data_IF_470936721311
#
_entry.id   IF_470936721311
#
_cell.length_a   1.000
_cell.length_b   1.000
_cell.length_c   1.000
_cell.angle_alpha   90.00
_cell.angle_beta   90.00
_cell.angle_gamma   90.00
#
_symmetry.space_group_name_H-M   'P 1'
#
loop_
_entity.id
_entity.type
_entity.pdbx_description
1 polymer ?
#
# COMPACT_ATOMS: atom_id res chain seq x y z
N UNK A 1 -7.62 -18.76 -6.23
CA UNK A 1 -8.20 -18.04 -4.90
C UNK A 1 -8.44 -16.28 -5.27
N UNK A 2 -9.20 -16.06 -5.15
CA UNK A 2 -10.13 -14.78 -5.23
C UNK A 2 -9.49 -14.01 -3.88
N UNK A 3 -8.74 -13.07 -3.86
CA UNK A 3 -8.85 -12.24 -2.58
C UNK A 3 -9.81 -11.08 -2.24
N UNK A 4 -10.47 -10.79 -3.15
CA UNK A 4 -11.49 -10.27 -2.67
C UNK A 4 -11.50 -8.52 -2.50
N UNK A 5 -9.66 -8.30 -3.17
CA UNK A 5 -8.72 -6.93 -2.94
C UNK A 5 -9.24 -6.54 -4.54
N UNK A 6 -10.06 -5.57 -4.16
CA UNK A 6 -10.25 -4.72 -5.44
C UNK A 6 -8.73 -3.96 -5.83
N UNK A 7 -8.02 -4.72 -6.86
CA UNK A 7 -6.94 -4.14 -7.03
C UNK A 7 -6.82 -3.02 -8.27
N UNK A 8 -5.95 -1.81 -7.67
CA UNK A 8 -5.68 -0.34 -8.87
C UNK A 8 -5.95 1.41 -8.11
N UNK A 9 -5.83 0.89 -6.64
CA UNK A 9 -5.87 2.07 -5.92
C UNK A 9 -4.60 1.80 -5.38
N UNK A 10 -3.46 2.57 -5.93
CA UNK A 10 -1.81 2.43 -5.54
C UNK A 10 -1.27 3.29 -5.04
N UNK A 11 -1.65 4.37 -4.49
CA UNK A 11 -1.06 5.38 -3.43
C UNK A 11 -0.97 5.16 -1.60
N UNK A 12 -0.36 4.74 -1.45
CA UNK A 12 -0.07 5.29 0.68
C UNK A 12 -1.47 3.80 1.07
N UNK A 13 -0.97 2.98 0.48
CA UNK A 13 -2.44 1.49 0.71
C UNK A 13 -1.25 -0.15 0.85
N UNK A 14 -0.42 0.42 -0.19
CA UNK A 14 0.87 -0.90 -0.08
C UNK A 14 1.05 -1.79 0.76
N UNK A 15 1.02 -1.02 2.53
CA UNK A 15 1.45 -2.27 3.22
C UNK A 15 0.34 -2.52 4.18
N UNK A 16 -1.14 -1.95 3.59
CA UNK A 16 -1.96 -2.59 4.31
C UNK A 16 -2.75 -3.68 3.36
N UNK A 17 -2.53 -4.05 1.95
CA UNK A 17 -2.68 -4.95 1.04
C UNK A 17 -1.68 -5.67 1.07
N UNK A 18 -0.41 -5.03 1.38
CA UNK A 18 0.81 -6.45 1.31
C UNK A 18 0.39 -7.30 2.92
N UNK A 19 0.16 -6.69 3.80
CA UNK A 19 -0.36 -7.56 5.47
C UNK A 19 -1.62 -7.98 4.91
N UNK A 20 -2.64 -7.81 4.15
CA UNK A 20 -3.74 -8.57 4.33
C UNK A 20 -3.47 -9.97 3.54
N UNK A 21 -2.54 -9.80 1.85
CA UNK A 21 -1.97 -10.83 1.38
C UNK A 21 -1.45 -12.14 2.54
N UNK A 22 -0.60 -11.59 3.03
CA UNK A 22 0.31 -12.10 4.11
C UNK A 22 -0.73 -12.88 5.33
N UNK A 23 -2.22 -12.33 5.93
CA UNK A 23 -2.99 -12.99 6.63
C UNK A 23 -4.10 -13.69 6.06
N UNK A 24 -4.17 -13.78 4.82
CA UNK A 24 -4.45 -15.07 3.51
C UNK A 24 -3.71 -16.07 3.16
N UNK A 25 -2.56 -15.83 3.05
CA UNK A 25 -1.67 -16.67 3.05
C UNK A 25 -1.11 -17.30 4.31
N UNK A 26 -1.00 -17.21 5.64
CA UNK A 26 -1.09 -17.52 6.90
C UNK A 26 -2.25 -18.37 6.84
N UNK A 27 -3.69 -17.78 6.22
CA UNK A 27 -4.97 -18.71 6.80
C UNK A 27 -5.03 -20.16 6.42
N UNK A 28 -4.11 -20.07 5.05
CA UNK A 28 -3.97 -21.37 3.98
C UNK A 28 -2.49 -22.17 4.52
N UNK A 29 -2.11 -21.87 5.82
CA UNK A 29 -0.87 -22.45 5.81
C UNK A 29 0.82 -22.10 5.58
N UNK A 30 0.44 -21.56 4.56
CA UNK A 30 1.62 -20.73 4.02
C UNK A 30 2.43 -19.48 4.50
N UNK A 31 3.61 -19.48 4.66
CA UNK A 31 4.74 -18.63 5.12
C UNK A 31 4.94 -17.84 3.86
N UNK A 32 5.11 -16.48 4.21
CA UNK A 32 5.60 -16.06 3.52
C UNK A 32 6.64 -14.38 4.28
N UNK A 33 7.72 -13.94 3.56
CA UNK A 33 8.16 -12.69 3.85
C UNK A 33 7.70 -11.60 3.45
N UNK A 34 7.76 -10.67 3.71
CA UNK A 34 7.90 -9.04 2.95
C UNK A 34 9.28 -8.76 2.15
N UNK A 35 8.95 -8.24 0.88
CA UNK A 35 10.08 -7.28 0.50
C UNK A 35 9.90 -6.07 -0.16
N UNK A 36 10.19 -5.03 0.67
CA UNK A 36 10.51 -3.44 0.78
C UNK A 36 11.24 -2.66 -0.21
N UNK A 37 10.92 -1.85 -0.75
CA UNK A 37 11.52 -1.26 -1.91
C UNK A 37 12.07 -0.12 -1.69
N UNK A 38 12.82 0.64 -1.34
CA UNK A 38 13.25 2.40 -0.68
C UNK A 38 13.46 2.67 -2.13
N UNK A 39 12.85 4.27 -2.04
CA UNK A 39 13.43 4.94 -3.13
C UNK A 39 14.86 5.94 -2.14
N UNK A 40 15.38 6.72 -3.10
CA UNK A 40 16.47 7.26 -2.66
C UNK A 40 15.95 8.41 -1.56
N UNK A 41 14.84 8.98 -1.74
CA UNK A 41 13.90 9.91 -0.73
C UNK A 41 12.43 9.17 -0.66
N UNK A 42 12.13 9.01 0.47
CA UNK A 42 10.59 8.31 0.75
C UNK A 42 9.95 9.58 1.25
N UNK A 43 10.05 10.87 1.52
CA UNK A 43 8.80 11.64 1.70
C UNK A 43 8.71 13.19 0.94
N UNK A 44 9.87 12.71 -0.57
CA UNK A 44 9.53 14.06 -0.96
C UNK A 44 8.59 13.60 -2.43
N UNK A 45 7.49 14.26 -2.44
CA UNK A 45 6.33 13.55 -3.74
C UNK A 45 6.98 14.82 -4.63
N UNK A 46 7.88 15.57 -5.11
CA UNK A 46 8.63 16.62 -5.81
C UNK A 46 9.86 15.98 -6.81
N UNK A 47 10.16 14.92 -5.90
CA UNK A 47 11.86 14.11 -6.11
C UNK A 47 11.75 13.23 -7.62
N UNK A 48 12.68 13.36 -8.24
CA UNK A 48 12.74 12.92 -9.31
C UNK A 48 13.56 11.25 -9.23
N UNK A 49 13.79 11.24 -7.54
CA UNK A 49 14.13 10.12 -7.11
C UNK A 49 13.27 8.92 -6.50
N UNK A 50 12.24 9.33 -6.39
CA UNK A 50 11.16 8.88 -6.21
C UNK A 50 10.81 7.31 -6.91
N UNK A 51 10.14 6.59 -6.71
CA UNK A 51 9.99 5.29 -7.20
C UNK A 51 8.91 5.59 -8.25
N UNK A 52 8.82 5.74 -9.44
CA UNK A 52 7.63 5.97 -10.35
C UNK A 52 7.30 5.12 -11.58
N UNK A 53 5.93 4.65 -11.75
CA UNK A 53 5.78 3.98 -13.01
C UNK A 53 4.26 5.05 -13.46
N UNK A 54 4.10 4.34 -14.84
CA UNK A 54 3.47 5.18 -15.74
C UNK A 54 1.78 4.87 -14.70
N UNK A 55 0.88 5.97 -14.94
CA UNK A 55 -0.69 5.45 -13.67
C UNK A 55 -1.50 4.78 -15.27
N UNK A 56 -1.86 3.60 -15.39
CA UNK A 56 -2.23 3.20 -16.88
C UNK A 56 -3.53 3.56 -17.00
N UNK A 57 -4.32 3.58 -15.37
CA UNK A 57 -5.66 4.25 -15.20
C UNK A 57 -6.16 5.71 -14.76
N UNK A 58 -5.03 6.32 -15.11
CA UNK A 58 -5.35 7.42 -15.45
C UNK A 58 -5.78 8.36 -14.04
N UNK A 59 -5.77 7.65 -12.88
CA UNK A 59 -6.13 8.46 -11.55
C UNK A 59 -5.33 9.16 -11.35
N UNK A 60 -4.10 9.49 -11.17
CA UNK A 60 -3.16 10.52 -10.28
C UNK A 60 -2.94 11.98 -11.72
N UNK A 61 -2.45 13.12 -10.72
CA UNK A 61 -3.18 14.23 -11.39
C UNK A 61 -2.19 14.35 -12.43
N UNK A 62 -0.70 13.34 -12.72
CA UNK A 62 0.44 13.85 -13.18
C UNK A 62 0.69 12.34 -14.16
N UNK A 63 -0.27 11.32 -13.77
CA UNK A 63 -0.76 10.41 -15.08
C UNK A 63 0.73 9.09 -14.33
N UNK A 64 1.27 9.63 -12.91
CA UNK A 64 2.42 8.68 -12.80
C UNK A 64 2.01 8.21 -11.70
N UNK A 65 2.29 6.93 -11.17
CA UNK A 65 2.13 7.09 -9.52
C UNK A 65 3.84 6.92 -9.01
N UNK A 66 4.03 7.77 -7.48
CA UNK A 66 5.18 7.98 -7.30
C UNK A 66 5.11 7.46 -5.81
N UNK A 67 6.24 6.67 -5.74
CA UNK A 67 6.00 6.32 -3.98
C UNK A 67 7.80 6.55 -3.63
N UNK A 68 7.70 6.71 -2.52
CA UNK A 68 8.76 6.53 -1.41
C UNK A 68 8.97 5.03 -1.07
N UNK A 69 8.53 4.81 -0.62
CA UNK A 69 8.76 3.15 -0.62
C UNK A 69 7.65 1.90 -1.52
N UNK A 70 7.50 1.13 -1.63
CA UNK A 70 6.78 0.01 -2.11
C UNK A 70 7.08 -1.20 -1.48
N UNK A 71 6.01 -1.98 -1.54
CA UNK A 71 5.61 -3.42 -0.06
C UNK A 71 5.07 -4.30 -0.71
N UNK A 72 5.68 -5.78 -0.94
CA UNK A 72 4.81 -7.37 -1.36
C UNK A 72 5.00 -7.74 -0.54
N UNK A 73 4.53 -9.04 0.04
CA UNK A 73 4.60 -10.22 0.30
C UNK A 73 5.57 -11.22 -0.61
N UNK A 74 6.86 -11.70 -0.52
CA UNK A 74 7.89 -12.65 -0.76
C UNK A 74 7.47 -14.21 -0.70
N UNK A 75 7.47 -15.16 -1.24
CA UNK A 75 7.51 -16.62 -0.96
C UNK A 75 8.53 -17.64 -1.85
N UNK A 76 9.12 -18.18 -1.00
CA UNK A 76 9.60 -19.35 -1.94
C UNK A 76 8.92 -20.11 -2.45
N UNK A 77 9.07 -20.54 -3.99
CA UNK A 77 8.11 -20.99 -4.63
C UNK A 77 9.03 -22.65 -5.00
N UNK A 78 8.95 -23.67 -5.18
CA UNK A 78 8.98 -24.81 -5.83
C UNK A 78 8.92 -24.60 -7.38
N UNK A 79 9.45 -24.69 -8.41
CA UNK A 79 9.11 -24.68 -9.74
C UNK A 79 10.12 -25.30 -9.92
N UNK A 80 9.66 -26.84 -10.99
CA UNK A 80 10.33 -27.80 -10.82
C UNK A 80 11.32 -28.55 -9.95
N UNK A 81 12.66 -28.73 -10.20
CA UNK A 81 13.84 -28.34 -9.31
C UNK A 81 14.83 -27.46 -8.43
N UNK A 82 14.05 -26.68 -8.87
CA UNK A 82 14.54 -24.93 -8.92
C UNK A 82 13.36 -23.98 -7.74
N UNK A 83 14.07 -23.90 -6.44
CA UNK A 83 13.57 -23.13 -5.52
C UNK A 83 13.47 -21.62 -5.84
N UNK A 84 12.25 -20.46 -5.90
CA UNK A 84 12.27 -19.43 -7.00
C UNK A 84 11.97 -18.54 -5.11
N UNK A 85 12.56 -16.93 -5.44
CA UNK A 85 11.78 -16.23 -4.92
C UNK A 85 10.46 -15.57 -5.91
N UNK A 86 9.67 -15.45 -5.11
CA UNK A 86 8.05 -14.95 -5.92
C UNK A 86 7.54 -13.73 -5.25
N UNK A 87 7.16 -12.77 -5.76
CA UNK A 87 6.74 -11.64 -5.62
C UNK A 87 5.19 -11.97 -5.95
N UNK A 88 4.45 -12.07 -4.94
CA UNK A 88 2.69 -11.30 -5.26
C UNK A 88 2.37 -9.67 -4.86
N UNK A 89 2.33 -9.31 -5.88
CA UNK A 89 1.98 -7.72 -5.98
C UNK A 89 0.71 -7.49 -6.91
N UNK A 90 -0.80 -8.03 -7.16
CA UNK A 90 -1.84 -7.69 -7.89
C UNK A 90 -1.66 -6.50 -8.40
N UNK A 91 -1.10 -5.19 -7.58
CA UNK A 91 -1.24 -4.03 -7.95
C UNK A 91 -0.48 -3.90 -9.39
N UNK A 92 0.93 -4.49 -9.91
CA UNK A 92 1.31 -4.50 -10.58
C UNK A 92 1.28 -5.79 -11.91
N UNK A 93 1.38 -7.01 -11.27
CA UNK A 93 1.20 -8.06 -11.89
C UNK A 93 0.06 -8.68 -11.81
N UNK A 94 -0.63 -9.46 -12.73
CA UNK A 94 -1.61 -10.46 -12.57
C UNK A 94 -1.22 -12.08 -12.09
N UNK A 95 -0.16 -12.06 -12.55
CA UNK A 95 0.43 -13.49 -11.62
C UNK A 95 1.70 -13.27 -10.62
N UNK A 96 2.12 -14.02 -10.14
CA UNK A 96 3.21 -14.00 -8.82
C UNK A 96 4.45 -13.93 -10.02
N UNK A 97 5.45 -13.30 -9.73
CA UNK A 97 6.51 -12.92 -10.46
C UNK A 97 7.73 -12.93 -9.80
N UNK A 98 9.05 -13.14 -10.22
CA UNK A 98 10.41 -13.24 -9.95
C UNK A 98 10.62 -11.38 -9.05
N UNK A 99 11.48 -11.74 -7.98
CA UNK A 99 11.56 -10.55 -7.32
C UNK A 99 12.33 -9.41 -8.32
N UNK A 100 13.65 -10.12 -8.53
CA UNK A 100 14.03 -9.55 -10.02
C UNK A 100 13.63 -8.86 -10.44
N UNK A 101 12.19 -9.23 -11.45
CA UNK A 101 11.35 -8.60 -12.30
C UNK A 101 10.46 -7.59 -11.30
N UNK A 102 9.96 -8.33 -10.14
CA UNK A 102 9.57 -6.72 -9.76
C UNK A 102 10.27 -5.98 -9.09
N UNK A 103 11.36 -5.69 -8.80
CA UNK A 103 12.21 -4.63 -8.64
C UNK A 103 12.56 -3.89 -10.12
N UNK A 104 13.07 -4.52 -11.21
CA UNK A 104 13.09 -4.03 -12.38
C UNK A 104 11.85 -2.88 -12.80
N UNK A 105 10.39 -3.65 -12.45
CA UNK A 105 9.29 -2.98 -12.38
C UNK A 105 9.14 -1.47 -11.92
N UNK A 106 9.95 -1.10 -11.08
CA UNK A 106 10.06 -0.34 -10.18
C UNK A 106 10.29 0.91 -10.74
N UNK A 107 11.46 1.00 -12.07
CA UNK A 107 11.88 1.92 -12.88
C UNK A 107 12.67 2.62 -11.71
N UNK A 108 13.28 2.76 -11.18
CA UNK A 108 14.48 3.70 -10.29
C UNK A 108 15.88 3.24 -10.59
N UNK A 109 17.05 4.23 -10.44
CA UNK A 109 17.89 4.06 -11.39
C UNK A 109 18.92 3.98 -9.80
N UNK A 110 18.36 4.14 -8.57
CA UNK A 110 18.80 3.40 -7.29
C UNK A 110 17.64 3.11 -6.45
N UNK A 111 17.88 2.08 -5.68
CA UNK A 111 16.73 1.67 -4.78
C UNK A 111 17.60 0.67 -4.06
N UNK A 112 17.16 0.59 -3.07
CA UNK A 112 17.11 -0.12 -1.89
C UNK A 112 16.14 -1.13 -1.43
N UNK A 113 16.98 -2.12 -1.43
CA UNK A 113 15.39 -3.38 -0.90
C UNK A 113 15.89 -4.30 0.09
N UNK A 114 14.70 -4.66 0.59
CA UNK A 114 14.58 -4.78 1.97
C UNK A 114 14.17 -6.67 2.21
N UNK A 115 14.10 -8.10 2.34
CA UNK A 115 13.65 -8.94 3.03
C UNK A 115 13.45 -9.20 4.34
N UNK A 116 12.21 -9.06 4.85
CA UNK A 116 12.05 -9.10 6.18
C UNK A 116 10.93 -10.12 6.84
N UNK A 117 10.67 -10.50 7.56
CA UNK A 117 9.79 -11.43 8.21
C UNK A 117 8.31 -10.45 8.02
N UNK A 118 7.61 -11.14 7.70
CA UNK A 118 6.26 -10.66 7.63
C UNK A 118 5.15 -10.03 8.23
N UNK A 119 5.53 -9.84 9.58
CA UNK A 119 4.95 -9.14 10.67
C UNK A 119 4.99 -7.97 10.16
N UNK A 120 6.19 -7.84 10.27
CA UNK A 120 6.81 -6.04 9.75
C UNK A 120 5.66 -5.35 9.04
N UNK A 121 4.98 -4.44 9.58
CA UNK A 121 3.53 -3.75 8.94
C UNK A 121 3.58 -2.63 8.24
N UNK A 122 4.81 -1.53 9.09
CA UNK A 122 4.57 -0.34 8.67
C UNK A 122 6.69 0.11 8.86
N UNK A 123 7.07 1.17 8.24
CA UNK A 123 7.99 1.80 8.72
C UNK A 123 8.17 3.84 9.47
N UNK A 124 8.84 3.86 10.47
CA UNK A 124 8.28 4.83 11.07
C UNK A 124 9.42 6.01 10.37
N UNK A 125 9.79 7.09 9.87
CA UNK A 125 10.27 8.46 9.68
C UNK A 125 10.90 9.03 10.51
N UNK A 126 10.65 8.50 12.51
CA UNK A 126 10.85 8.98 12.68
C UNK A 126 12.71 9.55 13.42
N UNK A 127 12.64 10.73 13.29
CA UNK A 127 14.11 10.95 13.22
C UNK A 127 15.63 10.40 14.49
N UNK A 128 15.45 9.11 14.08
CA UNK A 128 16.49 8.30 14.89
C UNK A 128 17.66 8.38 13.79
N UNK A 129 18.81 9.65 13.89
CA UNK A 129 20.00 9.04 13.71
C UNK A 129 20.81 7.71 13.88
N UNK A 130 21.26 6.93 12.65
CA UNK A 130 21.99 5.44 12.82
C UNK A 130 21.74 4.74 13.31
N UNK A 131 19.95 4.29 12.82
CA UNK A 131 20.52 2.86 12.56
C UNK A 131 21.23 1.86 11.44
N UNK A 132 22.48 1.16 12.07
CA UNK A 132 22.81 0.59 11.09
C UNK A 132 21.83 -0.28 10.22
N UNK A 133 20.55 -0.07 9.40
CA UNK A 133 20.27 -1.23 8.58
C UNK A 133 21.35 -2.08 7.86
N UNK A 134 21.65 -3.53 8.03
CA UNK A 134 22.25 -4.26 7.37
C UNK A 134 21.33 -4.56 5.69
N UNK A 135 21.42 -4.15 4.51
CA UNK A 135 21.13 -4.83 3.14
C UNK A 135 20.91 -6.43 3.71
N UNK A 136 20.00 -7.33 3.58
CA UNK A 136 19.98 -8.50 3.64
C UNK A 136 20.42 -8.88 2.22
N UNK A 137 21.60 -9.84 2.41
CA UNK A 137 21.76 -10.16 1.63
C UNK A 137 20.66 -11.58 0.85
N UNK A 138 20.37 -11.76 0.03
CA UNK A 138 19.36 -12.78 -0.94
C UNK A 138 19.13 -13.94 0.12
N UNK A 139 19.77 -14.56 1.08
CA UNK A 139 20.11 -15.65 1.76
C UNK A 139 19.24 -15.85 2.77
N UNK A 140 18.48 -14.82 3.72
CA UNK A 140 16.85 -15.04 4.34
C UNK A 140 16.00 -14.51 4.21
N UNK A 141 14.63 -15.16 4.46
CA UNK A 141 13.58 -14.79 4.42
C UNK A 141 12.66 -13.76 5.84
N UNK A 142 13.94 -13.76 7.09
CA UNK A 142 13.25 -13.56 8.08
C UNK A 142 14.72 -12.99 8.69
N UNK A 143 14.40 -12.05 7.69
CA UNK A 143 15.77 -10.97 8.90
C UNK A 143 15.05 -9.97 9.20
N UNK A 144 15.20 -9.73 10.44
CA UNK A 144 15.04 -8.57 11.73
C UNK A 144 16.14 -7.32 10.68
N UNK A 145 15.09 -6.20 10.73
CA UNK A 145 15.52 -5.50 9.92
C UNK A 145 15.85 -4.27 10.67
N UNK A 146 16.73 -4.38 11.91
CA UNK A 146 17.36 -3.60 13.09
C UNK A 146 18.71 -4.21 12.91
N UNK A 147 19.84 -2.88 12.23
CA UNK A 147 21.15 -3.01 11.66
C UNK A 147 21.23 -3.15 10.25
N UNK A 148 21.02 -1.65 9.39
CA UNK A 148 20.75 -2.42 7.89
C UNK A 148 21.71 -0.59 7.54
N UNK A 149 22.71 -1.07 7.12
CA UNK A 149 23.69 -0.18 6.06
C UNK A 149 23.23 0.65 5.27
N UNK A 150 22.89 1.91 5.48
CA UNK A 150 22.67 2.12 4.20
C UNK A 150 23.31 2.97 3.42
N UNK A 151 23.36 2.67 2.19
CA UNK A 151 24.27 3.12 1.49
C UNK A 151 24.39 4.83 1.11
N UNK A 152 25.51 5.19 1.15
CA UNK A 152 25.91 6.89 0.97
C UNK A 152 25.12 7.62 0.00
N UNK A 153 24.99 7.37 -1.12
CA UNK A 153 23.77 7.87 -2.23
C UNK A 153 22.36 8.22 -1.66
N UNK A 154 22.46 7.50 -0.50
CA UNK A 154 20.44 7.29 -0.36
C UNK A 154 20.30 8.50 0.93
N UNK A 155 19.83 9.32 0.12
CA UNK A 155 19.52 11.16 0.72
C UNK A 155 18.47 10.96 2.16
N UNK A 156 17.92 9.98 2.18
CA UNK A 156 16.83 10.09 3.37
C UNK A 156 17.28 8.74 4.58
N UNK A 157 18.05 9.31 5.53
CA UNK A 157 18.98 8.91 6.53
C UNK A 157 17.73 8.01 7.49
N UNK A 158 16.37 8.63 7.41
CA UNK A 158 15.09 8.41 7.98
C UNK A 158 14.66 7.30 7.90
N UNK A 159 14.92 6.25 7.58
CA UNK A 159 14.29 4.71 7.75
C UNK A 159 14.75 4.04 9.24
N UNK A 160 13.86 4.58 9.94
CA UNK A 160 14.33 3.74 11.46
C UNK A 160 13.95 2.93 11.49
N UNK A 161 12.75 2.87 11.82
CA UNK A 161 12.15 2.35 12.54
C UNK A 161 10.56 0.89 11.92
N UNK A 162 10.76 -0.16 11.98
CA UNK A 162 9.90 -1.21 11.65
C UNK A 162 8.82 -1.54 12.81
N UNK A 163 7.55 -1.36 12.57
CA UNK A 163 6.26 -1.86 13.62
C UNK A 163 5.72 -3.02 12.79
N UNK A 164 5.36 -3.84 14.11
CA UNK A 164 4.62 -4.73 14.06
C UNK A 164 3.13 -3.82 13.90
N UNK A 165 1.99 -4.84 13.18
CA UNK A 165 0.60 -4.38 13.65
C UNK A 165 0.13 -4.51 14.28
N UNK A 166 0.38 -5.81 15.20
CA UNK A 166 -0.17 -5.88 16.53
C UNK A 166 0.36 -4.82 17.82
N UNK A 167 1.83 -4.36 17.36
CA UNK A 167 2.21 -3.40 18.67
C UNK A 167 1.91 -2.41 18.32
N UNK A 168 1.24 -2.05 17.39
CA UNK A 168 1.09 -0.24 16.98
C UNK A 168 -0.05 0.03 17.16
N UNK A 169 -0.52 0.40 18.49
CA UNK A 169 -2.08 0.50 18.92
C UNK A 169 -2.86 1.93 18.11
N UNK A 170 -2.02 2.68 17.32
CA UNK A 170 -2.44 3.73 16.41
C UNK A 170 -2.83 2.55 14.83
N UNK A 171 -2.42 1.41 14.81
CA UNK A 171 -2.70 0.75 14.00
C UNK A 171 -3.89 0.27 13.84
N UNK A 172 -4.31 0.40 14.97
CA UNK A 172 -5.83 -0.51 15.01
C UNK A 172 -6.94 -0.38 13.78
N UNK A 173 -7.50 -1.23 12.83
CA UNK A 173 -8.33 -1.08 11.94
C UNK A 173 -7.85 -0.39 10.92
N UNK A 174 -6.21 -0.07 10.67
CA UNK A 174 -5.44 0.32 9.51
C UNK A 174 -5.67 -0.14 8.64
N UNK A 175 -5.81 -1.88 8.55
CA UNK A 175 -6.01 -2.56 7.33
C UNK A 175 -7.46 -2.50 6.92
N UNK A 176 -8.34 -2.49 7.62
CA UNK A 176 -9.75 -2.47 7.52
C UNK A 176 -9.94 -1.48 6.64
N UNK A 177 -9.50 -0.23 7.13
CA UNK A 177 -9.64 0.68 6.72
C UNK A 177 -9.40 0.85 5.27
N UNK A 178 -7.90 0.71 5.32
CA UNK A 178 -6.92 1.11 4.02
C UNK A 178 -7.79 0.32 2.78
N UNK A 179 -8.27 -0.73 3.13
CA UNK A 179 -9.11 -1.70 2.43
C UNK A 179 -10.87 -1.68 1.63
N UNK A 180 -11.22 -0.92 3.08
CA UNK A 180 -12.59 -0.20 2.53
C UNK A 180 -12.40 1.44 1.64
N UNK A 181 -11.51 1.76 2.12
CA UNK A 181 -10.92 3.01 1.36
C UNK A 181 -10.67 2.80 -0.05
N UNK A 182 -10.03 1.78 -0.52
CA UNK A 182 -9.59 1.53 -1.67
C UNK A 182 -10.97 0.87 -2.49
N UNK A 183 -11.46 0.07 -1.89
CA UNK A 183 -12.76 -0.20 -2.31
C UNK A 183 -13.86 0.98 -3.10
N UNK A 184 -13.91 1.61 -1.96
CA UNK A 184 -15.16 2.76 -2.35
C UNK A 184 -14.12 3.86 -3.23
N UNK A 185 -13.29 3.90 -3.11
CA UNK A 185 -12.06 4.82 -4.42
C UNK A 185 -12.31 4.69 -5.48
N UNK A 186 -12.36 3.37 -5.78
CA UNK A 186 -12.53 2.67 -7.02
C UNK A 186 -13.82 2.55 -7.52
N UNK A 187 -14.63 2.22 -6.78
CA UNK A 187 -15.83 2.63 -6.96
C UNK A 187 -16.37 4.07 -7.26
N UNK A 188 -15.83 4.92 -6.59
CA UNK A 188 -16.10 6.61 -6.53
C UNK A 188 -15.24 6.07 -8.44
N UNK A 189 -14.37 6.11 -8.56
CA UNK A 189 -13.64 6.31 -9.61
C UNK A 189 -14.33 5.74 -11.09
N UNK A 190 -14.83 4.66 -10.64
CA UNK A 190 -15.46 4.16 -12.23
C UNK A 190 -16.71 4.54 -12.28
N UNK A 191 -17.59 5.02 -11.19
CA UNK A 191 -18.89 5.88 -11.46
C UNK A 191 -19.17 7.23 -11.69
N UNK A 192 -18.36 7.90 -10.92
CA UNK A 192 -18.63 9.59 -11.10
C UNK A 192 -17.19 10.04 -11.95
N UNK A 193 -16.11 9.40 -12.15
CA UNK A 193 -14.93 9.76 -13.08
C UNK A 193 -14.68 9.57 -14.07
N UNK A 194 -14.85 8.32 -14.12
CA UNK A 194 -14.29 7.52 -15.73
C UNK A 194 -15.11 8.08 -16.43
N UNK A 195 -16.76 7.97 -16.33
CA UNK A 195 -17.43 8.45 -17.54
C UNK A 195 -17.78 10.15 -18.18
N UNK A 196 -16.81 10.74 -16.96
CA UNK A 196 -17.00 12.39 -17.14
C UNK A 196 -15.43 12.32 -17.41
N UNK A 197 -14.00 11.76 -17.73
CA UNK A 197 -12.74 12.23 -17.49
C UNK A 197 -12.37 13.23 -18.42
N UNK A 198 -13.03 13.33 -19.78
CA UNK A 198 -12.77 13.93 -21.07
C UNK A 198 -13.47 14.84 -21.06
N UNK A 199 -14.55 15.44 -20.39
CA UNK A 199 -16.00 16.24 -20.45
C UNK A 199 -15.59 17.83 -19.81
N UNK A 200 -15.52 18.52 -20.70
CA UNK A 200 -15.19 19.91 -20.22
C UNK A 200 -16.24 20.58 -18.98
N UNK A 201 -17.30 19.92 -19.24
CA UNK A 201 -18.34 20.93 -17.99
C UNK A 201 -18.08 19.73 -16.55
N UNK A 202 -17.21 18.74 -16.70
CA UNK A 202 -16.84 17.62 -15.31
C UNK A 202 -15.61 17.68 -14.98
N UNK A 203 -14.62 18.94 -15.64
CA UNK A 203 -13.36 19.11 -15.08
C UNK A 203 -13.16 19.22 -13.73
N UNK A 204 -13.72 20.24 -12.95
CA UNK A 204 -13.66 20.61 -11.54
C UNK A 204 -13.68 19.37 -10.68
N UNK A 205 -14.87 18.25 -11.17
CA UNK A 205 -14.17 16.92 -10.39
C UNK A 205 -13.79 16.38 -10.85
N UNK A 206 -12.86 16.18 -11.80
CA UNK A 206 -11.76 15.11 -12.15
C UNK A 206 -10.79 15.65 -11.60
N UNK A 207 -10.49 17.11 -11.58
CA UNK A 207 -8.98 17.68 -10.93
C UNK A 207 -9.14 17.17 -9.53
N UNK A 208 -10.34 17.56 -8.58
CA UNK A 208 -10.43 17.51 -7.19
C UNK A 208 -10.24 15.80 -7.13
N UNK A 209 -10.97 15.05 -7.57
CA UNK A 209 -10.66 13.74 -7.49
C UNK A 209 -9.24 13.24 -7.51
N UNK A 210 -8.29 13.99 -8.86
CA UNK A 210 -6.80 13.76 -8.99
C UNK A 210 -6.19 14.25 -7.81
N UNK A 211 -6.39 15.36 -7.12
CA UNK A 211 -5.27 15.48 -5.94
C UNK A 211 -6.28 14.54 -4.92
N UNK A 212 -7.41 14.33 -4.73
CA UNK A 212 -7.37 13.46 -3.32
C UNK A 212 -6.61 11.61 -3.31
N UNK A 213 -6.27 11.12 -4.49
CA UNK A 213 -5.87 9.76 -4.89
C UNK A 213 -4.19 9.47 -4.16
N UNK A 214 -3.44 10.72 -3.81
CA UNK A 214 -2.46 11.01 -3.60
C UNK A 214 -2.43 10.04 -2.47
N UNK A 215 -3.21 9.74 -1.22
CA UNK A 215 -3.16 9.66 -0.02
C UNK A 215 -4.39 8.52 0.17
N UNK A 216 -4.45 7.64 0.76
CA UNK A 216 -5.70 6.89 1.32
C UNK A 216 -6.21 7.33 2.45
N UNK A 217 -5.39 7.73 3.27
CA UNK A 217 -6.02 8.98 4.61
C UNK A 217 -6.67 9.56 4.56
N UNK A 218 -6.36 10.16 3.81
CA UNK A 218 -6.77 11.85 2.92
C UNK A 218 -8.67 11.27 2.21
N UNK A 219 -8.53 10.43 1.16
CA UNK A 219 -10.11 9.43 1.22
C UNK A 219 -10.55 8.94 2.34
N UNK A 220 -10.12 8.19 2.98
CA UNK A 220 -10.80 7.96 4.47
C UNK A 220 -11.18 8.77 4.88
N UNK A 221 -11.29 10.18 5.23
CA UNK A 221 -11.54 10.96 6.43
C UNK A 221 -12.42 12.04 5.61
N UNK A 222 -12.32 11.96 4.45
CA UNK A 222 -13.51 12.49 3.42
C UNK A 222 -14.62 11.70 3.69
N UNK A 223 -14.57 10.06 3.75
CA UNK A 223 -15.84 9.50 4.04
C UNK A 223 -16.40 9.44 5.31
N UNK A 224 -15.02 9.48 6.34
CA UNK A 224 -14.87 9.35 7.92
C UNK A 224 -15.84 10.72 8.21
N UNK A 225 -15.28 11.52 8.32
CA UNK A 225 -15.10 12.77 9.13
C UNK A 225 -15.94 14.00 7.78
N UNK A 226 -16.45 15.06 8.77
CA UNK A 226 -16.28 16.33 8.44
C UNK A 226 -15.18 17.30 8.33
N UNK A 227 -14.26 16.80 9.31
CA UNK A 227 -13.03 17.52 10.02
C UNK A 227 -11.56 17.25 8.90
N UNK A 228 -11.43 17.26 7.80
CA UNK A 228 -10.60 17.05 7.24
C UNK A 228 -9.78 18.43 6.83
N UNK A 229 -8.36 18.11 6.75
CA UNK A 229 -7.74 19.37 6.38
C UNK A 229 -8.07 20.50 5.83
N UNK A 230 -8.44 21.68 6.58
CA UNK A 230 -9.50 22.85 5.78
C UNK A 230 -8.74 23.44 4.79
N UNK A 231 -7.93 23.68 4.22
CA UNK A 231 -6.94 23.94 2.76
C UNK A 231 -7.51 23.42 1.88
N UNK A 232 -7.89 22.32 1.78
CA UNK A 232 -8.30 21.62 0.42
C UNK A 232 -9.62 20.87 0.70
N UNK A 233 -9.84 20.90 1.69
CA UNK A 233 -11.35 19.75 1.55
C UNK A 233 -12.74 20.26 1.88
N UNK A 234 -12.60 21.85 3.02
CA UNK A 234 -13.87 22.37 2.38
C UNK A 234 -14.65 22.34 1.00
N UNK A 235 -13.62 23.09 0.35
CA UNK A 235 -14.05 23.54 -0.65
C UNK A 235 -14.15 22.38 -1.80
N UNK A 236 -14.55 20.86 -1.86
CA UNK A 236 -13.93 19.80 -2.48
C UNK A 236 -15.55 19.19 -1.70
N UNK A 237 -15.57 19.52 -0.47
CA UNK A 237 -16.88 18.88 0.41
C UNK A 237 -18.24 19.42 -0.16
N UNK A 238 -17.86 21.19 -0.28
CA UNK A 238 -18.82 21.70 -0.32
C UNK A 238 -19.73 21.56 -1.88
N UNK A 239 -18.28 21.78 -2.63
CA UNK A 239 -19.01 21.30 -4.25
C UNK A 239 -19.80 20.46 -4.34
N UNK A 240 -18.93 18.94 -3.83
CA UNK A 240 -19.55 18.02 -4.17
C UNK A 240 -20.04 17.21 -2.79
N UNK A 241 -21.06 18.22 -2.12
CA UNK A 241 -21.55 17.48 -1.18
C UNK A 241 -22.59 15.70 -1.16
N UNK A 242 -23.12 15.87 -2.17
CA UNK A 242 -24.56 15.05 -2.73
C UNK A 242 -23.24 13.68 -3.38
N UNK A 243 -22.24 13.49 -3.41
CA UNK A 243 -21.30 12.75 -4.42
C UNK A 243 -20.32 12.17 -2.83
N UNK A 244 -20.04 13.35 -1.81
CA UNK A 244 -19.75 12.32 -0.70
C UNK A 244 -20.73 12.00 -0.05
N UNK A 245 -21.49 12.22 0.56
CA UNK A 245 -22.76 11.73 1.07
C UNK A 245 -23.00 10.21 0.63
N UNK A 246 -23.20 10.20 -0.32
CA UNK A 246 -23.40 8.69 -1.26
C UNK A 246 -22.49 7.60 -0.76
N UNK A 247 -20.85 8.40 -1.32
CA UNK A 247 -20.11 7.30 -0.92
C UNK A 247 -19.33 7.10 0.66
N UNK A 248 -20.00 7.60 1.57
CA UNK A 248 -19.39 7.49 2.98
C UNK A 248 -20.81 6.42 3.15
N UNK A 249 -21.64 6.25 2.92
CA UNK A 249 -22.69 5.31 3.21
C UNK A 249 -21.84 3.89 2.46
N UNK A 250 -21.23 3.51 1.31
CA UNK A 250 -20.18 3.12 1.07
C UNK A 250 -19.19 2.48 1.01
N UNK A 251 -18.61 3.37 2.31
CA UNK A 251 -17.43 3.35 2.80
C UNK A 251 -17.38 2.66 3.73
N UNK A 252 -18.81 2.97 5.31
CA UNK A 252 -18.79 2.24 5.96
C UNK A 252 -19.54 0.79 5.55
N UNK A 253 -20.32 1.02 4.75
CA UNK A 253 -20.79 -1.07 4.36
C UNK A 253 -19.25 -1.64 3.69
N UNK A 254 -18.35 -1.13 3.46
CA UNK A 254 -17.38 -1.65 3.17
C UNK A 254 -16.30 -1.69 4.33
N UNK A 255 -15.78 -0.91 4.97
CA UNK A 255 -15.21 -1.11 6.69
C UNK A 255 -15.76 -2.05 7.55
N UNK A 256 -17.13 -2.27 7.61
CA UNK A 256 -18.01 -3.57 8.28
C UNK A 256 -17.50 -5.24 7.24
N UNK A 257 -17.76 -4.67 5.89
CA UNK A 257 -17.50 -6.12 5.17
C UNK A 257 -15.95 -6.20 5.73
N UNK A 258 -14.98 -5.56 5.56
CA UNK A 258 -13.27 -5.59 5.53
C UNK A 258 -13.17 -6.24 7.44
N UNK A 259 -13.59 -5.15 8.16
CA UNK A 259 -13.85 -5.80 9.73
C UNK A 259 -13.84 -7.45 9.98
N UNK A 260 -15.26 -7.88 9.19
CA UNK A 260 -16.18 -9.08 9.11
C UNK A 260 -14.55 -9.99 8.47
N UNK A 261 -14.14 -9.86 7.73
CA UNK A 261 -13.28 -10.74 6.90
C UNK A 261 -12.05 -10.77 7.84
N UNK A 262 -11.42 -9.70 8.14
CA UNK A 262 -10.50 -9.87 9.44
C UNK A 262 -10.79 -10.26 10.13
N UNK A 263 -11.68 -10.38 10.86
CA UNK A 263 -12.23 -10.89 12.14
C UNK A 263 -12.52 -12.82 11.84
N UNK A 264 -12.66 -12.99 10.59
CA UNK A 264 -12.64 -14.42 10.21
C UNK A 264 -11.08 -15.27 9.88
N UNK A 265 -10.29 -14.43 9.69
CA UNK A 265 -9.10 -14.61 8.73
C UNK A 265 -8.41 -14.88 10.50
N UNK A 266 -8.62 -14.02 11.26
CA UNK A 266 -7.58 -14.35 12.43
C UNK A 266 -8.46 -15.70 13.06
N UNK A 267 -9.91 -15.64 13.37
CA UNK A 267 -9.95 -16.77 13.64
C UNK A 267 -9.52 -18.69 12.92
N UNK A 268 -9.18 -18.48 11.99
CA UNK A 268 -8.82 -19.31 11.16
C UNK A 268 -7.14 -19.77 11.00
N UNK A 269 -6.47 -18.50 11.55
CA UNK A 269 -5.10 -18.79 11.50
C UNK A 269 -4.85 -19.20 13.25
N UNK A 270 -5.89 -18.52 14.05
CA UNK A 270 -5.62 -19.47 15.62
C UNK A 270 -5.78 -20.72 16.01
N UNK A 271 -7.03 -20.98 14.89
CA UNK A 271 -7.50 -22.56 14.75
C UNK A 271 -5.90 -23.76 14.38
N UNK A 272 -5.50 -23.03 13.33
CA UNK A 272 -4.15 -23.20 12.24
C UNK A 272 -3.20 -23.38 13.42
N UNK A 273 -2.82 -22.48 14.16
CA UNK A 273 -1.90 -22.49 15.28
C UNK A 273 -1.69 -23.30 16.52
N UNK A 274 -3.10 -23.86 17.01
CA UNK A 274 -3.58 -24.62 17.55
C UNK A 274 -3.57 -26.01 17.54
N UNK A 275 -3.12 -26.52 16.27
CA UNK A 275 -2.53 -27.87 16.17
C UNK A 275 -1.45 -28.46 15.79
#
# INVERSE_FOLDING_TARGET
MQSGIPFGYQQANCHNISHYIRLLLASKGYQCAKIWAFAPVVYSTSSSKLIRIPDKKNKSPTGKIDWGYHVAPILQVRIGNKVRKMVIDPGLFKTPVRYRTWLAKLKTRKLIYLIVDSEWYLFNSSMVPNSELQVNSDESLNANPTNVKLPDWFSDKHITDFFRYEEEALAQHWIEKGLAVNETALAFYDAEIKPVLHSKQHQDLVTDYKMLVGNVFNFETIFRDNNWNPEMNDDFQFRHQNIISKYREIYFSNLQKWQESMASLNEIINKNNTK
#
